data_IF_531750315193
#
_entry.id   IF_531750315193
#
_cell.length_a   1.000
_cell.length_b   1.000
_cell.length_c   1.000
_cell.angle_alpha   90.00
_cell.angle_beta   90.00
_cell.angle_gamma   90.00
#
_symmetry.space_group_name_H-M   'P 1'
#
loop_
_entity.id
_entity.type
_entity.pdbx_description
1 polymer ?
#
# COMPACT_ATOMS: atom_id res chain seq x y z
N UNK A 1 -9.33 13.53 16.89
CA UNK A 1 -9.26 11.69 16.39
C UNK A 1 -9.49 11.15 15.28
N UNK A 2 -8.42 10.97 14.45
CA UNK A 2 -8.43 10.48 12.65
C UNK A 2 -9.52 9.10 12.99
N UNK A 3 -9.85 9.35 12.00
CA UNK A 3 -10.88 8.06 11.58
C UNK A 3 -10.01 7.33 10.70
N UNK A 4 -9.55 6.17 11.04
CA UNK A 4 -8.61 5.44 9.39
C UNK A 4 -9.32 4.08 9.55
N UNK A 5 -9.58 3.82 7.81
CA UNK A 5 -9.32 2.61 7.53
C UNK A 5 -8.18 1.55 7.27
N UNK A 6 -8.22 0.63 7.69
CA UNK A 6 -6.88 -0.58 7.46
C UNK A 6 -6.56 -1.20 6.48
N UNK A 7 -5.59 -1.29 5.17
CA UNK A 7 -5.71 -1.62 4.24
C UNK A 7 -4.34 -3.27 4.36
N UNK A 8 -4.25 -4.41 4.15
CA UNK A 8 -3.99 -5.36 4.21
C UNK A 8 -4.12 -6.13 2.94
N UNK A 9 -2.91 -6.36 2.31
CA UNK A 9 -2.75 -7.06 0.98
C UNK A 9 -1.84 -8.23 1.39
N UNK A 10 -1.93 -9.36 0.31
CA UNK A 10 -1.27 -10.36 -0.29
C UNK A 10 -1.36 -10.86 -1.38
N UNK A 11 -0.69 -11.82 -1.96
CA UNK A 11 -0.74 -12.75 -2.94
C UNK A 11 -0.57 -14.03 -2.93
N UNK A 12 -0.84 -14.68 -3.23
CA UNK A 12 -1.05 -16.10 -3.06
C UNK A 12 0.47 -16.57 -3.03
N UNK A 13 1.78 -15.88 -3.76
CA UNK A 13 3.20 -16.15 -3.93
C UNK A 13 3.89 -15.14 -2.89
N UNK A 14 3.03 -14.40 -1.87
CA UNK A 14 3.60 -14.07 -0.81
C UNK A 14 3.34 -14.53 0.55
N UNK A 15 2.48 -15.22 0.65
CA UNK A 15 1.94 -15.95 1.95
C UNK A 15 3.46 -17.07 2.88
N UNK A 16 3.81 -17.04 2.13
CA UNK A 16 5.07 -17.87 2.63
C UNK A 16 6.15 -16.23 3.53
N UNK A 17 5.99 -15.46 3.27
CA UNK A 17 6.71 -14.19 4.13
C UNK A 17 6.40 -14.24 5.40
N UNK A 18 7.25 -13.57 6.20
CA UNK A 18 6.48 -12.71 7.23
C UNK A 18 5.19 -11.44 6.90
N UNK A 19 5.16 -11.43 6.19
CA UNK A 19 3.82 -10.26 5.82
C UNK A 19 2.30 -10.94 5.83
N UNK A 20 2.12 -11.92 6.69
CA UNK A 20 1.29 -12.36 6.30
C UNK A 20 -0.29 -11.51 6.51
N UNK A 21 -1.25 -11.16 6.12
CA UNK A 21 -2.75 -10.50 6.80
C UNK A 21 -2.48 -10.01 8.24
N UNK A 22 -2.55 -10.97 8.93
CA UNK A 22 -3.09 -10.63 10.59
C UNK A 22 -1.98 -10.12 10.94
N UNK A 23 0.07 -9.97 10.46
CA UNK A 23 0.59 -9.74 10.87
C UNK A 23 0.92 -8.13 10.61
N UNK A 24 0.57 -7.62 9.09
CA UNK A 24 0.31 -5.87 8.97
C UNK A 24 -1.27 -5.77 9.67
N UNK A 25 -2.33 -6.19 9.86
CA UNK A 25 -3.32 -6.20 10.76
C UNK A 25 -2.81 -5.50 12.42
N UNK A 26 -2.06 -6.40 12.68
CA UNK A 26 -1.35 -6.02 14.19
C UNK A 26 -0.49 -5.05 13.99
N UNK A 27 0.38 -4.95 12.86
CA UNK A 27 1.40 -3.49 13.04
C UNK A 27 0.40 -2.61 12.81
N UNK A 28 -0.48 -2.30 11.97
CA UNK A 28 -1.52 -0.92 11.70
C UNK A 28 -2.50 -0.72 12.82
N UNK A 29 -2.43 -1.77 13.88
CA UNK A 29 -3.25 -1.44 14.46
C UNK A 29 -2.14 -1.07 16.11
N UNK A 30 -0.99 -1.69 16.19
CA UNK A 30 -0.33 -1.12 17.12
C UNK A 30 0.11 0.51 16.97
N UNK A 31 0.42 0.34 15.24
CA UNK A 31 0.69 1.95 14.82
C UNK A 31 -0.48 2.89 15.54
N UNK A 32 -2.07 2.71 15.13
CA UNK A 32 -3.28 3.15 15.42
C UNK A 32 -3.50 3.45 16.91
N UNK A 33 -3.01 2.62 18.16
CA UNK A 33 -3.03 2.76 19.30
C UNK A 33 -2.14 3.69 19.91
N UNK A 34 -0.66 4.00 19.66
CA UNK A 34 0.26 4.32 19.39
C UNK A 34 0.03 6.34 19.15
N UNK A 35 -0.53 6.85 17.91
CA UNK A 35 -1.28 7.86 17.57
C UNK A 35 -2.69 8.34 17.93
N UNK A 36 -3.20 6.99 19.12
CA UNK A 36 -4.89 7.37 19.28
C UNK A 36 -5.48 7.85 17.79
N UNK A 37 -5.78 6.59 17.02
CA UNK A 37 -6.24 7.04 16.02
C UNK A 37 -7.48 6.03 16.43
N UNK A 38 -8.78 6.42 15.56
CA UNK A 38 -9.88 5.63 15.34
C UNK A 38 -9.90 4.54 14.38
N UNK A 39 -9.49 3.06 14.83
CA UNK A 39 -9.91 2.07 13.20
C UNK A 39 -11.17 2.36 13.17
N UNK A 40 -11.79 2.31 11.84
CA UNK A 40 -13.54 2.21 11.94
C UNK A 40 -13.78 0.90 11.07
N UNK A 41 -12.57 0.65 10.06
CA UNK A 41 -12.70 -0.83 8.97
C UNK A 41 -11.51 -1.27 8.80
N UNK A 42 -11.08 -2.20 8.35
CA UNK A 42 -9.92 -2.95 7.92
C UNK A 42 -10.37 -3.90 7.46
N UNK A 43 -9.64 -4.32 5.86
CA UNK A 43 -9.74 -4.79 4.69
C UNK A 43 -8.67 -5.36 4.56
N UNK A 44 -8.99 -7.09 4.51
CA UNK A 44 -8.04 -7.92 3.94
C UNK A 44 -8.03 -8.77 2.23
N UNK A 45 -6.86 -8.31 1.61
CA UNK A 45 -7.36 -8.58 0.13
C UNK A 45 -6.18 -10.04 -0.14
N UNK A 46 -6.37 -10.61 -0.62
CA UNK A 46 -5.52 -11.67 -1.11
C UNK A 46 -5.51 -11.25 -2.59
N UNK A 47 -4.79 -10.91 -2.79
CA UNK A 47 -4.97 -10.42 -4.86
C UNK A 47 -3.68 -9.82 -5.08
N UNK A 48 -3.05 -10.16 -6.47
CA UNK A 48 -1.80 -9.90 -6.67
C UNK A 48 -1.40 -8.19 -7.05
N UNK A 49 -0.62 -7.79 -6.55
CA UNK A 49 0.02 -6.34 -6.74
C UNK A 49 0.18 -6.24 -8.36
N UNK A 50 0.26 -7.07 -9.20
CA UNK A 50 0.11 -6.57 -10.53
C UNK A 50 -0.97 -5.68 -11.00
N UNK A 51 -2.22 -6.46 -10.74
CA UNK A 51 -3.65 -6.14 -11.24
C UNK A 51 -3.44 -4.38 -10.56
N UNK A 52 -4.06 -3.82 -11.23
CA UNK A 52 -4.13 -1.91 -10.77
C UNK A 52 -5.39 -1.69 -10.83
N UNK A 53 -6.03 -0.86 -10.58
CA UNK A 53 -7.13 -0.57 -10.23
C UNK A 53 -7.98 -1.22 -9.29
N UNK A 54 -9.46 -1.20 -9.38
CA UNK A 54 -10.51 -1.21 -9.10
C UNK A 54 -11.02 -2.89 -8.63
N UNK A 55 -10.39 -3.57 -9.90
CA UNK A 55 -10.65 -4.58 -10.08
C UNK A 55 -10.78 -5.74 -8.58
N UNK A 56 -9.51 -5.27 -7.66
CA UNK A 56 -9.34 -5.69 -6.47
C UNK A 56 -10.41 -5.28 -6.01
N UNK A 57 -11.35 -6.90 -5.71
CA UNK A 57 -12.58 -6.97 -4.92
C UNK A 57 -12.53 -5.59 -3.44
N UNK A 58 -11.41 -5.66 -2.52
CA UNK A 58 -11.24 -5.01 -1.39
C UNK A 58 -11.16 -3.63 -1.06
N UNK A 59 -10.25 -3.33 -2.47
CA UNK A 59 -9.99 -1.93 -2.64
C UNK A 59 -11.25 -0.73 -3.52
N UNK A 60 -12.22 -2.13 -3.89
CA UNK A 60 -13.48 -1.79 -4.65
C UNK A 60 -13.91 -1.15 -3.65
N UNK A 61 -14.38 -2.04 -2.26
CA UNK A 61 -15.33 -1.63 -0.91
C UNK A 61 -14.54 -0.76 -0.13
N UNK A 62 -13.69 -0.09 -0.17
CA UNK A 62 -12.55 1.03 0.33
C UNK A 62 -13.53 1.90 -0.60
N UNK A 63 -13.21 2.05 -1.86
CA UNK A 63 -13.40 3.36 -2.32
C UNK A 63 -15.12 3.71 -2.47
N UNK A 64 -15.71 2.48 -2.31
CA UNK A 64 -17.43 2.69 -2.63
C UNK A 64 -17.71 3.15 -1.08
N UNK A 65 -17.39 3.04 0.08
CA UNK A 65 -17.24 3.56 1.00
C UNK A 65 -17.09 4.63 1.05
N UNK A 66 -15.53 5.36 1.19
CA UNK A 66 -14.98 6.16 1.18
C UNK A 66 -16.11 7.23 0.48
N UNK A 67 -15.99 7.05 -0.75
CA UNK A 67 -16.97 8.00 -2.02
C UNK A 67 -18.64 8.19 -0.67
N UNK A 68 -19.12 7.77 0.14
CA UNK A 68 -20.21 7.40 0.21
C UNK A 68 -19.79 8.58 1.99
N UNK A 69 -18.99 8.14 2.14
CA UNK A 69 -18.72 8.45 3.60
C UNK A 69 -17.30 9.45 3.86
N UNK A 70 -16.77 9.89 2.94
CA UNK A 70 -15.56 10.77 2.51
C UNK A 70 -15.57 11.86 3.69
N UNK A 71 -16.89 11.96 4.34
CA UNK A 71 -16.25 13.38 5.67
C UNK A 71 -16.18 12.59 6.94
N UNK A 72 -16.40 11.45 6.70
CA UNK A 72 -16.65 10.56 8.17
C UNK A 72 -14.36 9.70 8.17
N UNK A 73 -14.13 9.69 6.97
CA UNK A 73 -12.62 9.00 6.97
C UNK A 73 -11.77 9.73 6.60
N UNK A 74 -10.70 9.81 7.55
CA UNK A 74 -9.84 10.77 7.55
C UNK A 74 -8.19 10.21 6.77
N UNK A 75 -8.38 9.05 6.57
CA UNK A 75 -6.81 8.32 6.46
C UNK A 75 -7.13 7.09 6.75
N UNK A 76 -6.10 6.62 5.20
CA UNK A 76 -6.16 5.21 4.85
C UNK A 76 -4.68 4.34 5.29
N UNK A 77 -4.58 3.65 6.12
CA UNK A 77 -2.83 3.01 6.52
C UNK A 77 -2.85 1.91 5.90
N UNK A 78 -1.66 1.31 5.37
CA UNK A 78 -1.24 0.25 4.67
C UNK A 78 0.35 0.06 5.41
N UNK A 79 0.70 -1.41 5.42
CA UNK A 79 1.95 -1.38 6.33
C UNK A 79 2.97 -0.64 5.42
N UNK A 80 3.22 -1.06 4.04
CA UNK A 80 3.98 -0.36 3.00
C UNK A 80 3.80 0.02 1.78
N UNK A 81 4.43 0.82 0.65
CA UNK A 81 3.86 1.01 -0.68
C UNK A 81 3.80 -0.23 -1.49
N UNK A 82 4.36 -1.28 -1.11
CA UNK A 82 4.19 -2.89 -2.12
C UNK A 82 3.13 -3.74 -1.78
N UNK A 83 2.81 -3.36 -0.24
CA UNK A 83 1.34 -4.09 -0.08
C UNK A 83 0.02 -3.23 -0.34
N UNK A 84 0.04 -2.02 -0.72
CA UNK A 84 -0.78 -1.14 -1.55
C UNK A 84 -0.90 -1.23 -2.73
N UNK A 85 0.52 -1.23 -3.72
CA UNK A 85 0.43 -1.24 -4.97
C UNK A 85 1.81 -1.30 -5.54
N UNK A 86 1.94 -2.37 -6.75
CA UNK A 86 3.17 -2.76 -7.46
C UNK A 86 3.25 -1.26 -8.51
N UNK A 87 1.68 -0.81 -8.80
CA UNK A 87 1.96 -0.04 -9.57
C UNK A 87 1.93 1.47 -9.67
N UNK A 88 2.46 2.13 -9.48
CA UNK A 88 2.93 3.77 -9.62
C UNK A 88 1.31 4.29 -9.86
N UNK A 89 0.85 3.96 -11.27
CA UNK A 89 0.12 4.89 -11.94
C UNK A 89 -1.37 4.74 -11.14
N UNK A 90 -1.61 3.79 -10.69
CA UNK A 90 -2.48 3.06 -9.70
C UNK A 90 -2.62 4.34 -8.48
N UNK A 91 -1.06 4.16 -7.81
CA UNK A 91 -1.54 5.08 -6.83
C UNK A 91 -1.54 6.53 -7.37
N UNK A 92 -0.91 7.33 -8.10
CA UNK A 92 -0.94 8.36 -8.77
C UNK A 92 -2.62 9.10 -9.04
N UNK A 93 -3.42 7.81 -9.20
CA UNK A 93 -4.85 7.83 -9.58
C UNK A 93 -5.16 8.12 -7.76
N UNK A 94 -5.44 7.30 -7.36
CA UNK A 94 -5.91 7.05 -5.72
C UNK A 94 -5.23 8.64 -5.65
N UNK A 95 -4.06 9.15 -5.50
CA UNK A 95 -4.19 10.12 -4.59
C UNK A 95 -4.89 11.10 -5.11
N UNK A 96 -4.82 10.90 -6.80
CA UNK A 96 -6.01 12.49 -7.00
C UNK A 96 -7.50 11.98 -6.80
N UNK A 97 -7.72 11.27 -6.78
CA UNK A 97 -8.98 10.97 -6.30
C UNK A 97 -9.49 10.70 -4.65
N UNK A 98 -8.72 10.05 -3.98
CA UNK A 98 -8.81 10.25 -2.24
C UNK A 98 -8.33 11.37 -1.86
N UNK A 99 -7.42 11.78 -2.09
CA UNK A 99 -6.61 13.01 -1.35
C UNK A 99 -6.74 14.45 -1.89
N UNK A 100 -6.66 14.34 -3.55
CA UNK A 100 -7.36 15.55 -3.81
C UNK A 100 -8.90 15.67 -3.76
N UNK A 101 -9.12 15.13 -4.14
CA UNK A 101 -10.86 14.97 -4.46
C UNK A 101 -11.41 14.97 -3.24
N UNK A 102 -11.40 14.03 -2.63
CA UNK A 102 -12.10 14.02 -1.52
C UNK A 102 -11.47 14.30 -0.22
N UNK A 103 -10.43 14.46 -0.25
CA UNK A 103 -9.97 15.21 0.99
C UNK A 103 -9.54 14.11 2.43
N UNK A 104 -9.18 12.79 1.68
CA UNK A 104 -8.97 11.99 2.72
C UNK A 104 -6.88 11.34 2.29
N UNK A 105 -6.78 11.45 3.22
CA UNK A 105 -5.27 10.96 3.52
C UNK A 105 -4.99 9.80 3.23
N UNK A 106 -3.85 8.87 2.84
CA UNK A 106 -3.67 7.71 2.87
C UNK A 106 -2.03 7.78 2.98
N UNK A 107 -1.42 6.55 3.65
CA UNK A 107 0.13 6.83 3.76
C UNK A 107 0.40 5.20 4.18
N UNK A 108 1.43 4.39 4.04
CA UNK A 108 2.46 3.47 4.30
C UNK A 108 2.95 3.82 6.18
N UNK A 109 2.91 3.25 6.61
CA UNK A 109 3.23 3.26 8.16
C UNK A 109 4.88 2.98 8.44
N UNK A 110 5.57 2.19 7.20
CA UNK A 110 6.98 2.06 6.78
C UNK A 110 7.10 2.90 6.09
N UNK A 111 8.01 3.55 5.60
CA UNK A 111 8.73 4.85 4.92
C UNK A 111 7.13 5.75 4.74
N UNK A 112 6.92 6.36 5.15
CA UNK A 112 5.88 7.50 5.00
C UNK A 112 6.27 8.24 3.89
N UNK A 113 5.03 9.23 3.27
CA UNK A 113 5.64 9.98 1.75
C UNK A 113 4.70 11.00 2.51
N UNK A 114 5.40 12.51 2.50
CA UNK A 114 4.52 13.73 3.09
C UNK A 114 4.01 14.22 1.61
N UNK A 115 3.34 14.12 1.12
CA UNK A 115 2.05 14.59 -0.01
C UNK A 115 2.11 16.28 -0.30
N UNK A 116 2.66 16.96 1.03
CA UNK A 116 2.86 18.19 0.68
C UNK A 116 4.69 18.69 0.00
N UNK A 117 5.08 18.07 0.41
CA UNK A 117 6.79 17.47 -0.56
C UNK A 117 6.85 18.00 -1.81
N UNK A 118 8.12 18.60 -2.36
CA UNK A 118 7.90 18.62 -3.96
C UNK A 118 8.22 17.16 -4.66
N UNK A 119 9.00 16.31 -3.76
CA UNK A 119 9.60 14.99 -4.28
C UNK A 119 8.61 13.71 -3.97
N UNK A 120 7.00 14.05 -3.83
CA UNK A 120 6.35 12.96 -3.47
C UNK A 120 6.16 12.28 -4.53
N UNK A 121 6.18 12.79 -5.67
CA UNK A 121 5.67 11.48 -7.04
C UNK A 121 6.77 10.81 -7.34
N UNK A 122 8.33 11.07 -6.74
CA UNK A 122 9.32 10.50 -7.05
C UNK A 122 9.00 9.31 -5.92
N UNK A 123 9.58 9.88 -4.99
CA UNK A 123 9.22 8.65 -3.47
C UNK A 123 8.26 7.82 -4.00
N UNK A 124 6.99 8.26 -4.69
CA UNK A 124 5.81 7.30 -4.35
C UNK A 124 5.90 6.01 -5.61
N UNK A 125 6.59 6.52 -6.80
CA UNK A 125 7.22 5.94 -7.85
C UNK A 125 8.44 4.87 -7.15
N UNK A 126 9.39 5.01 -6.85
CA UNK A 126 10.41 4.39 -6.13
C UNK A 126 9.77 3.44 -5.27
N UNK A 127 8.93 3.79 -4.32
CA UNK A 127 7.91 2.76 -3.21
C UNK A 127 7.97 1.81 -3.84
N UNK A 128 6.85 2.04 -4.43
CA UNK A 128 5.61 1.12 -5.14
C UNK A 128 6.78 0.25 -6.22
N UNK A 129 7.50 1.09 -6.91
CA UNK A 129 8.85 0.05 -7.90
C UNK A 129 9.47 -0.91 -6.84
N UNK A 130 9.85 -0.44 -5.89
CA UNK A 130 11.31 -0.89 -5.34
C UNK A 130 11.09 -2.75 -5.39
N UNK A 131 10.06 -3.43 -4.71
CA UNK A 131 9.61 -4.83 -5.40
C UNK A 131 9.86 -5.43 -5.80
N UNK A 132 9.47 -4.84 -7.50
CA UNK A 132 9.94 -5.04 -8.75
C UNK A 132 11.08 -4.80 -8.71
N UNK A 133 11.84 -4.19 -8.49
CA UNK A 133 13.30 -3.71 -9.17
C UNK A 133 13.75 -5.19 -8.21
N UNK A 134 13.93 -5.06 -7.10
CA UNK A 134 14.73 -6.17 -6.04
C UNK A 134 14.70 -7.82 -7.05
N UNK A 135 13.81 -8.00 -7.60
CA UNK A 135 12.99 -9.06 -8.12
C UNK A 135 13.92 -9.09 -9.37
N UNK A 136 14.64 -8.03 -10.13
CA UNK A 136 14.82 -8.25 -11.70
C UNK A 136 16.59 -7.93 -10.93
N UNK A 137 16.57 -7.72 -9.63
CA UNK A 137 18.20 -7.48 -9.17
C UNK A 137 18.35 -8.99 -9.05
N UNK A 138 17.77 -9.68 -8.34
CA UNK A 138 18.13 -11.01 -8.06
C UNK A 138 18.01 -11.78 -8.87
N UNK A 139 16.93 -11.54 -10.21
CA UNK A 139 17.34 -12.13 -11.54
C UNK A 139 18.43 -12.32 -12.34
N UNK A 140 18.96 -10.84 -12.37
CA UNK A 140 20.32 -10.11 -12.85
C UNK A 140 21.13 -11.27 -12.07
N UNK A 141 21.38 -11.13 -10.83
CA UNK A 141 22.33 -11.69 -9.98
C UNK A 141 22.77 -13.24 -10.61
N UNK A 142 21.55 -13.71 -10.51
CA UNK A 142 21.63 -15.28 -10.41
C UNK A 142 22.07 -16.01 -11.69
N UNK A 143 22.06 -14.79 -13.07
CA UNK A 143 22.65 -15.14 -14.02
C UNK A 143 24.14 -14.48 -14.21
N UNK A 144 24.29 -13.36 -13.78
CA UNK A 144 26.16 -12.95 -13.14
C UNK A 144 27.10 -13.76 -12.81
N UNK A 145 26.27 -14.78 -11.43
CA UNK A 145 26.46 -15.89 -10.82
C UNK A 145 27.03 -17.21 -11.67
N UNK A 146 26.37 -17.17 -12.58
CA UNK A 146 26.16 -18.66 -13.72
C UNK A 146 27.51 -18.05 -14.58
N UNK A 147 27.34 -17.03 -14.99
CA UNK A 147 28.21 -16.50 -15.76
C UNK A 147 30.13 -16.35 -15.02
N UNK A 148 30.27 -15.93 -14.09
CA UNK A 148 31.37 -16.25 -12.88
C UNK A 148 31.82 -17.17 -13.06
N UNK A 149 30.81 -18.40 -12.71
CA UNK A 149 31.65 -20.06 -12.51
C UNK A 149 31.77 -20.46 -13.57
N UNK A 150 31.81 -20.11 -15.05
CA UNK A 150 31.34 -20.49 -16.22
C UNK A 150 33.09 -20.48 -16.67
#
# INVERSE_FOLDING_TARGET
>A
MKNVILYCRVSSDEQKTNTSLDFQEKKLREHCDKHGYNVIECYHEDFSGKHHDFVRPEMKKIRDYCKKHKHEVDLILFLRWDRFSRNPEFAYMFKRMFLDDWGIEFNAIESPIDFDSTEWSSMLSNYCAVAHTENNKISRRTKDGVRETL
#
